data_IF_595322308955
#
_entry.id   IF_595322308955
#
_cell.length_a   1.000
_cell.length_b   1.000
_cell.length_c   1.000
_cell.angle_alpha   90.00
_cell.angle_beta   90.00
_cell.angle_gamma   90.00
#
_symmetry.space_group_name_H-M   'P 1'
#
loop_
_entity.id
_entity.type
_entity.pdbx_description
1 polymer ?
#
# COMPACT_ATOMS: atom_id res chain seq x y z
N UNK A 1 7.77 -22.40 -16.73
CA UNK A 1 7.89 -21.00 -15.51
C UNK A 1 7.67 -20.16 -15.97
N UNK A 2 6.47 -19.64 -15.06
CA UNK A 2 6.05 -18.07 -14.85
C UNK A 2 6.98 -17.15 -14.91
N UNK A 3 7.03 -16.16 -15.92
CA UNK A 3 7.99 -15.01 -15.88
C UNK A 3 7.65 -14.17 -14.38
N UNK A 4 8.68 -13.89 -13.83
CA UNK A 4 7.99 -12.97 -12.79
C UNK A 4 8.18 -11.50 -13.43
N UNK A 5 7.08 -11.26 -12.65
CA UNK A 5 6.97 -9.63 -13.03
C UNK A 5 8.01 -8.62 -12.27
N UNK A 6 8.59 -8.16 -12.78
CA UNK A 6 9.98 -7.14 -12.81
C UNK A 6 9.49 -5.97 -12.61
N UNK A 7 9.11 -5.48 -11.71
CA UNK A 7 8.55 -3.61 -11.64
C UNK A 7 9.74 -2.66 -12.13
N UNK A 8 9.92 -1.87 -13.19
CA UNK A 8 10.67 -0.91 -13.42
C UNK A 8 10.49 0.34 -12.65
N UNK A 9 11.07 1.38 -12.13
CA UNK A 9 10.90 3.05 -11.99
C UNK A 9 9.58 3.24 -12.47
N UNK A 10 9.69 3.25 -13.63
CA UNK A 10 8.65 4.17 -14.70
C UNK A 10 7.36 3.34 -14.59
N UNK A 11 7.38 1.59 -14.56
CA UNK A 11 6.09 0.92 -13.94
C UNK A 11 5.17 1.32 -12.72
N UNK A 12 5.98 1.44 -11.56
CA UNK A 12 5.80 1.88 -10.17
C UNK A 12 5.32 2.36 -10.30
N UNK A 13 5.45 4.27 -10.88
CA UNK A 13 5.26 5.31 -11.03
C UNK A 13 4.30 5.33 -11.86
N UNK A 14 4.02 4.99 -13.05
CA UNK A 14 2.48 4.30 -13.61
C UNK A 14 2.04 3.99 -13.16
N UNK A 15 1.89 2.30 -12.56
CA UNK A 15 0.93 2.46 -11.16
C UNK A 15 0.06 3.39 -10.34
N UNK A 16 0.87 4.63 -9.83
CA UNK A 16 0.50 4.81 -9.05
C UNK A 16 -0.50 6.47 -9.70
N UNK A 17 0.02 6.82 -11.06
CA UNK A 17 -1.14 7.45 -12.08
C UNK A 17 -2.29 6.49 -12.13
N UNK A 18 -2.34 5.70 -13.02
CA UNK A 18 -3.45 4.72 -13.06
C UNK A 18 -4.16 4.60 -11.75
N UNK A 19 -3.56 4.24 -10.55
CA UNK A 19 -4.74 4.08 -9.32
C UNK A 19 -5.23 5.31 -9.00
N UNK A 20 -4.56 6.54 -9.58
CA UNK A 20 -5.51 7.97 -9.42
C UNK A 20 -5.97 8.10 -9.93
N UNK A 21 -6.78 7.37 -11.07
CA UNK A 21 -7.12 8.09 -12.20
C UNK A 21 -8.34 7.03 -11.38
N UNK A 22 -8.46 6.07 -11.22
CA UNK A 22 -9.97 5.10 -10.09
C UNK A 22 -10.59 6.04 -9.44
N UNK A 23 -9.31 6.92 -8.79
CA UNK A 23 -9.98 7.67 -7.46
C UNK A 23 -10.66 8.83 -8.46
N UNK A 24 -10.49 9.38 -9.07
CA UNK A 24 -11.37 10.65 -10.08
C UNK A 24 -11.91 9.80 -10.99
N UNK A 25 -12.69 8.58 -11.16
CA UNK A 25 -13.11 8.02 -11.97
C UNK A 25 -13.93 9.04 -13.02
N UNK A 26 -15.37 9.34 -12.63
CA UNK A 26 -15.69 9.88 -13.18
C UNK A 26 -15.84 10.95 -14.01
N UNK A 27 -14.80 11.83 -13.40
CA UNK A 27 -14.23 12.81 -14.51
C UNK A 27 -13.35 12.02 -15.20
N UNK A 28 -11.82 11.49 -15.52
CA UNK A 28 -11.49 10.42 -15.90
C UNK A 28 -12.48 10.06 -17.44
N UNK A 29 -13.42 9.62 -17.00
CA UNK A 29 -14.45 8.69 -17.85
C UNK A 29 -15.43 9.53 -18.66
N UNK A 30 -15.44 11.37 -18.08
CA UNK A 30 -16.07 11.79 -18.94
C UNK A 30 -14.93 12.62 -19.89
N UNK A 31 -13.69 12.69 -19.34
CA UNK A 31 -12.81 13.53 -20.32
C UNK A 31 -12.28 12.42 -21.59
N UNK A 32 -12.16 10.93 -21.22
CA UNK A 32 -12.12 9.53 -22.27
C UNK A 32 -13.03 9.55 -23.15
N UNK A 33 -14.56 9.89 -22.40
CA UNK A 33 -15.32 10.07 -23.71
C UNK A 33 -15.37 11.13 -24.71
N UNK A 34 -14.55 12.81 -24.51
CA UNK A 34 -14.32 13.65 -24.98
C UNK A 34 -12.75 13.55 -25.72
N UNK A 35 -11.96 13.03 -25.71
CA UNK A 35 -10.73 12.93 -26.04
C UNK A 35 -10.18 11.39 -26.88
N UNK A 36 -10.27 11.77 -28.50
CA UNK A 36 -9.82 10.93 -29.36
C UNK A 36 -8.55 10.75 -28.93
N UNK A 37 -7.79 9.75 -29.40
CA UNK A 37 -6.38 8.72 -29.38
C UNK A 37 -5.11 9.97 -29.55
N UNK A 38 -5.16 10.54 -30.45
CA UNK A 38 -4.44 11.61 -30.85
C UNK A 38 -4.00 12.97 -30.11
N UNK A 39 -5.36 13.11 -29.63
CA UNK A 39 -5.62 13.96 -28.58
C UNK A 39 -4.70 13.81 -26.64
N UNK A 40 -4.88 11.94 -26.63
CA UNK A 40 -3.92 11.69 -25.74
C UNK A 40 -2.52 11.32 -25.83
N UNK A 41 -2.22 11.66 -27.24
CA UNK A 41 -1.00 11.20 -27.75
C UNK A 41 -0.08 13.14 -26.98
N UNK A 42 -1.05 13.73 -27.99
CA UNK A 42 -0.62 15.27 -27.64
C UNK A 42 -0.55 15.51 -26.16
N UNK A 43 -1.32 14.97 -25.10
CA UNK A 43 -1.02 15.43 -23.70
C UNK A 43 -0.26 14.91 -22.90
N UNK A 44 0.41 13.64 -23.62
CA UNK A 44 1.98 12.49 -23.30
C UNK A 44 2.53 12.88 -23.82
N UNK A 45 2.77 14.15 -24.79
CA UNK A 45 4.00 14.81 -25.21
C UNK A 45 4.24 16.32 -24.22
N UNK A 46 2.73 16.34 -24.10
CA UNK A 46 3.07 18.23 -23.30
C UNK A 46 3.33 18.16 -22.39
N UNK A 47 2.60 16.98 -21.23
CA UNK A 47 3.11 16.96 -20.19
C UNK A 47 4.67 15.99 -20.21
N UNK A 48 5.60 15.81 -20.89
CA UNK A 48 6.60 15.09 -21.00
C UNK A 48 6.64 13.81 -20.74
N UNK A 49 5.26 13.22 -20.53
CA UNK A 49 5.62 11.93 -19.81
C UNK A 49 6.81 10.85 -20.42
N UNK A 50 7.27 10.40 -19.85
CA UNK A 50 8.54 9.75 -20.02
C UNK A 50 8.05 8.64 -21.31
N UNK A 51 8.54 8.83 -22.77
CA UNK A 51 8.27 7.46 -23.52
C UNK A 51 9.00 5.85 -23.23
N UNK A 52 9.63 5.79 -22.50
CA UNK A 52 10.17 4.79 -21.68
C UNK A 52 9.41 4.15 -20.95
N UNK A 53 8.25 4.91 -20.00
CA UNK A 53 7.38 4.72 -19.18
C UNK A 53 6.08 3.97 -20.05
N UNK A 54 5.39 4.41 -21.00
CA UNK A 54 5.10 3.53 -21.80
C UNK A 54 5.19 2.14 -22.35
N UNK A 55 6.28 1.92 -23.13
CA UNK A 55 6.73 1.11 -23.30
C UNK A 55 7.26 -0.24 -21.76
N UNK A 56 7.34 0.43 -21.06
CA UNK A 56 8.04 -0.36 -19.90
C UNK A 56 6.76 -0.98 -19.45
N UNK A 57 5.33 0.10 -19.14
CA UNK A 57 4.14 -0.07 -18.94
C UNK A 57 3.44 -1.08 -19.86
N UNK A 58 3.53 -1.44 -20.93
CA UNK A 58 3.07 -2.32 -21.72
C UNK A 58 3.80 -3.34 -21.88
N UNK A 59 4.97 -3.72 -21.39
CA UNK A 59 5.89 -4.90 -21.20
C UNK A 59 5.12 -5.70 -19.87
N UNK A 60 4.42 -4.76 -18.67
CA UNK A 60 4.18 -4.92 -17.26
C UNK A 60 2.90 -5.82 -17.40
N UNK A 61 2.55 -5.11 -18.16
CA UNK A 61 0.95 -5.06 -18.50
C UNK A 61 0.56 -6.71 -19.33
N UNK A 62 1.68 -6.84 -20.19
CA UNK A 62 1.59 -8.15 -21.04
C UNK A 62 1.76 -8.99 -20.50
N UNK A 63 2.82 -9.22 -19.22
CA UNK A 63 3.36 -9.75 -18.24
C UNK A 63 2.27 -10.03 -17.42
N UNK A 64 1.31 -9.41 -17.10
CA UNK A 64 0.04 -9.45 -15.88
C UNK A 64 -1.09 -10.00 -16.27
N UNK A 65 -0.90 -9.70 -18.15
CA UNK A 65 -2.55 -10.75 -18.74
C UNK A 65 -1.99 -12.36 -18.75
N UNK A 66 -0.62 -12.77 -18.81
CA UNK A 66 -0.01 -14.09 -18.45
C UNK A 66 -0.42 -14.58 -17.21
N UNK A 67 -0.52 -13.98 -16.28
CA UNK A 67 -0.77 -14.48 -15.06
C UNK A 67 -2.05 -14.42 -14.52
N UNK A 68 -3.02 -13.58 -15.51
CA UNK A 68 -4.50 -13.96 -15.55
C UNK A 68 -4.80 -15.24 -16.22
N UNK A 69 -4.33 -14.93 -17.31
CA UNK A 69 -4.90 -16.64 -18.09
C UNK A 69 -4.10 -17.83 -17.39
N UNK A 70 -2.89 -17.59 -16.77
CA UNK A 70 -2.35 -18.94 -15.59
C UNK A 70 -3.77 -19.07 -14.80
N UNK A 71 -4.09 -18.20 -14.09
CA UNK A 71 -4.77 -18.20 -13.15
C UNK A 71 -6.28 -18.53 -13.49
N UNK A 72 -7.13 -18.38 -14.46
CA UNK A 72 -8.11 -18.96 -15.35
C UNK A 72 -7.66 -20.15 -15.88
N UNK A 73 -6.75 -20.48 -16.22
CA UNK A 73 -6.28 -22.11 -16.59
C UNK A 73 -6.27 -22.91 -15.31
N UNK A 74 -5.91 -22.78 -13.96
CA UNK A 74 -6.03 -22.93 -12.90
C UNK A 74 -7.51 -23.76 -12.23
N UNK A 75 -7.98 -22.09 -12.46
CA UNK A 75 -9.13 -22.13 -11.69
C UNK A 75 -10.44 -23.11 -12.46
N UNK A 76 -10.13 -23.28 -13.96
CA UNK A 76 -10.71 -24.18 -14.80
C UNK A 76 -10.51 -25.51 -14.39
N UNK A 77 -9.40 -26.03 -13.79
CA UNK A 77 -8.85 -27.29 -13.54
C UNK A 77 -9.46 -27.50 -12.45
N UNK A 78 -9.89 -26.57 -11.52
CA UNK A 78 -10.40 -26.64 -10.37
C UNK A 78 -11.85 -26.58 -9.98
N UNK A 79 -12.61 -26.41 -10.89
CA UNK A 79 -14.11 -25.77 -11.17
C UNK A 79 -14.38 -25.01 -10.33
N UNK A 80 -13.38 -24.30 -10.45
CA UNK A 80 -13.49 -22.82 -9.56
C UNK A 80 -13.76 -21.03 -10.16
N UNK A 81 -13.91 -21.65 -11.56
CA UNK A 81 -14.05 -20.51 -12.81
C UNK A 81 -14.81 -19.48 -11.80
N UNK A 82 -14.34 -18.45 -12.57
CA UNK A 82 -15.26 -16.59 -12.45
C UNK A 82 -15.73 -16.61 -13.28
N UNK A 83 -17.04 -15.71 -12.87
CA UNK A 83 -17.94 -15.35 -14.26
C UNK A 83 -17.02 -14.49 -15.62
N UNK A 84 -16.28 -13.70 -14.92
CA UNK A 84 -15.16 -12.74 -15.69
C UNK A 84 -13.54 -12.76 -15.46
N UNK A 85 -12.93 -12.70 -16.31
CA UNK A 85 -11.42 -12.42 -16.44
C UNK A 85 -11.21 -10.88 -16.83
N UNK A 86 -10.51 -9.88 -16.30
CA UNK A 86 -10.29 -8.69 -17.12
C UNK A 86 -8.87 -9.10 -17.53
N UNK A 87 -8.39 -8.62 -18.85
CA UNK A 87 -6.75 -8.75 -18.78
C UNK A 87 -6.65 -7.05 -19.04
N UNK A 88 -5.48 -6.28 -18.22
CA UNK A 88 -5.54 -5.35 -18.27
C UNK A 88 -4.31 -5.13 -19.63
N UNK A 89 -5.13 -3.99 -20.23
CA UNK A 89 -4.47 -3.86 -21.79
C UNK A 89 -4.21 -2.49 -21.90
N UNK A 90 -2.77 -1.88 -23.01
CA UNK A 90 -2.04 -0.94 -22.67
C UNK A 90 -2.96 0.12 -23.01
N UNK A 91 -3.95 0.15 -24.32
CA UNK A 91 -4.83 0.91 -24.45
C UNK A 91 -6.22 1.58 -23.77
N UNK A 92 -6.43 0.93 -22.56
CA UNK A 92 -7.32 1.14 -21.59
C UNK A 92 -6.66 1.56 -20.61
N UNK A 93 -5.07 1.66 -19.93
CA UNK A 93 -4.50 2.15 -18.74
C UNK A 93 -4.08 3.43 -19.40
N UNK A 94 -3.24 3.18 -20.85
CA UNK A 94 -2.45 4.95 -20.81
C UNK A 94 -3.68 5.81 -20.72
N UNK A 95 -4.01 5.96 -21.31
CA UNK A 95 -4.85 6.97 -21.85
C UNK A 95 -5.44 7.65 -20.13
N UNK A 96 -5.37 6.51 -19.32
CA UNK A 96 -6.29 7.10 -17.85
C UNK A 96 -4.89 7.45 -17.21
N UNK A 97 -3.72 7.25 -17.32
CA UNK A 97 -2.76 7.82 -17.27
C UNK A 97 -2.25 9.13 -17.11
N UNK A 98 -2.16 9.67 -18.43
CA UNK A 98 -2.08 10.34 -19.35
C UNK A 98 -3.41 11.78 -18.29
N UNK A 99 -4.50 11.53 -18.46
CA UNK A 99 -5.40 12.06 -18.28
C UNK A 99 -5.36 12.39 -16.19
N UNK A 100 -4.98 11.32 -15.77
CA UNK A 100 -4.79 11.62 -14.26
C UNK A 100 -3.52 12.44 -14.04
N UNK A 101 -2.43 12.29 -14.79
CA UNK A 101 -1.67 13.64 -15.42
C UNK A 101 -1.53 14.90 -15.09
N UNK A 102 -2.78 15.28 -16.41
CA UNK A 102 -3.22 16.03 -16.75
C UNK A 102 -3.93 16.99 -16.00
N UNK A 103 -5.12 16.25 -14.66
CA UNK A 103 -5.56 16.51 -13.91
C UNK A 103 -4.77 17.08 -12.56
N UNK A 104 -3.77 16.40 -12.38
CA UNK A 104 -2.79 16.94 -11.41
C UNK A 104 -1.96 17.96 -11.67
N UNK A 105 -2.37 18.25 -12.61
CA UNK A 105 -1.68 19.56 -13.53
C UNK A 105 -2.68 20.84 -13.13
N UNK A 106 -4.15 20.61 -13.51
CA UNK A 106 -5.28 21.41 -13.91
C UNK A 106 -5.85 21.78 -12.04
N UNK A 107 -5.17 20.96 -11.30
CA UNK A 107 -6.61 20.98 -9.96
C UNK A 107 -4.79 20.45 -8.84
N UNK A 108 -4.52 21.50 -8.31
CA UNK A 108 -3.04 21.33 -7.62
C UNK A 108 -3.75 20.91 -6.40
N UNK A 109 -4.73 20.69 -5.71
CA UNK A 109 -5.60 19.84 -4.77
C UNK A 109 -5.42 18.61 -4.84
N UNK A 110 -4.82 17.58 -6.55
CA UNK A 110 -5.28 16.44 -6.35
C UNK A 110 -4.15 15.78 -5.34
N UNK A 111 -5.18 14.88 -4.98
CA UNK A 111 -4.10 14.02 -4.29
C UNK A 111 -4.39 12.47 -4.20
N UNK A 112 -4.15 11.12 -2.83
CA UNK A 112 -4.51 9.95 -2.96
C UNK A 112 -3.98 9.94 -1.78
N UNK A 113 -4.47 9.50 -0.32
CA UNK A 113 -3.97 8.74 0.57
C UNK A 113 -3.77 7.32 0.37
N UNK A 114 -3.02 6.83 1.08
CA UNK A 114 -1.92 5.13 1.15
C UNK A 114 -3.06 4.33 1.17
N UNK A 115 -4.23 4.61 2.00
CA UNK A 115 -5.41 3.18 2.58
C UNK A 115 -6.33 3.91 1.26
N UNK A 116 -6.53 4.85 0.30
CA UNK A 116 -7.89 5.28 -0.93
C UNK A 116 -6.88 3.92 -1.69
N UNK A 117 -5.44 4.45 -1.93
CA UNK A 117 -4.54 4.08 -2.66
C UNK A 117 -4.94 2.24 -2.83
N UNK A 118 -4.75 1.77 -1.58
CA UNK A 118 -4.55 0.32 -1.94
C UNK A 118 -5.78 -0.30 -1.82
N UNK A 119 -7.36 0.12 -0.79
CA UNK A 119 -8.24 -0.38 -1.15
C UNK A 119 -8.62 -0.25 -2.96
N UNK A 120 -8.78 0.96 -3.65
CA UNK A 120 -8.66 0.72 -5.12
C UNK A 120 -8.05 -0.16 -5.90
N UNK A 121 -6.78 -0.32 -5.55
CA UNK A 121 -5.88 -0.90 -5.80
C UNK A 121 -6.28 -2.85 -5.95
N UNK A 122 -6.74 -3.07 -4.85
CA UNK A 122 -7.35 -4.22 -4.52
C UNK A 122 -8.88 -4.81 -5.31
N UNK A 123 -9.94 -3.77 -5.58
CA UNK A 123 -10.80 -3.70 -5.88
C UNK A 123 -10.36 -3.87 -7.42
N UNK A 124 -9.50 -3.00 -8.18
CA UNK A 124 -9.03 -3.50 -9.31
C UNK A 124 -8.50 -4.71 -9.83
N UNK A 125 -7.60 -5.01 -9.00
CA UNK A 125 -7.28 -6.59 -9.33
C UNK A 125 -8.01 -7.48 -8.90
N UNK A 126 -8.88 -7.43 -8.14
CA UNK A 126 -9.73 -8.59 -7.67
C UNK A 126 -11.10 -8.42 -8.80
N UNK A 127 -11.32 -7.42 -9.33
CA UNK A 127 -11.75 -7.45 -10.42
C UNK A 127 -11.83 -8.07 -11.59
N UNK A 128 -10.48 -8.14 -11.69
CA UNK A 128 -9.93 -8.47 -12.86
C UNK A 128 -10.18 -10.52 -12.86
N UNK A 129 -10.54 -10.86 -11.88
CA UNK A 129 -10.55 -12.61 -11.46
C UNK A 129 -9.28 -13.27 -11.02
N UNK A 130 -8.62 -12.27 -10.28
CA UNK A 130 -7.04 -12.50 -9.72
C UNK A 130 -7.01 -11.88 -8.14
N UNK A 131 -6.42 -12.81 -7.55
CA UNK A 131 -6.06 -12.25 -5.98
C UNK A 131 -4.53 -11.98 -5.98
N UNK A 132 -4.23 -11.25 -5.20
CA UNK A 132 -3.12 -10.56 -4.89
C UNK A 132 -2.63 -11.81 -3.36
N UNK A 133 -1.63 -12.52 -3.94
CA UNK A 133 -1.24 -13.34 -2.44
C UNK A 133 -0.17 -12.97 -2.07
N UNK A 134 0.38 -13.45 -1.27
CA UNK A 134 1.66 -12.95 -0.44
C UNK A 134 2.49 -13.86 -1.51
N UNK A 135 3.75 -13.03 -1.73
CA UNK A 135 4.73 -12.99 -2.30
C UNK A 135 4.77 -13.25 -3.92
N UNK A 136 3.24 -12.90 -4.43
CA UNK A 136 3.08 -12.47 -6.02
C UNK A 136 3.33 -10.99 -6.10
N UNK A 137 4.60 -10.56 -7.22
CA UNK A 137 4.72 -9.27 -7.92
C UNK A 137 3.38 -9.20 -8.79
N UNK A 138 2.23 -8.03 -8.24
CA UNK A 138 1.31 -7.81 -9.57
C UNK A 138 1.45 -6.11 -9.78
N UNK A 139 1.01 -5.95 -10.58
CA UNK A 139 0.89 -4.39 -11.52
C UNK A 139 -0.67 -3.82 -11.01
N UNK A 140 -1.77 -3.19 -10.54
CA UNK A 140 -0.65 -1.58 -9.86
C UNK A 140 0.35 -2.36 -8.44
N UNK A 141 1.54 -1.22 -8.51
CA UNK A 141 1.80 -1.84 -6.92
C UNK A 141 1.49 -1.41 -5.68
N UNK A 142 1.81 -2.06 -4.60
CA UNK A 142 1.26 -1.69 -3.36
C UNK A 142 1.90 -0.50 -3.22
N UNK A 143 1.52 0.10 -2.03
CA UNK A 143 1.56 0.87 -1.63
C UNK A 143 3.06 1.11 -0.82
N UNK A 144 3.56 -0.28 -0.07
CA UNK A 144 4.97 -0.42 0.51
C UNK A 144 6.04 -0.15 -0.82
N UNK A 145 5.69 -1.37 -2.18
CA UNK A 145 6.77 -0.50 -2.87
C UNK A 145 6.51 0.76 -3.57
N UNK A 146 5.51 1.17 -3.63
CA UNK A 146 6.15 2.75 -4.40
C UNK A 146 6.18 3.80 -3.19
N UNK A 147 5.99 3.35 -1.89
CA UNK A 147 6.96 3.86 -1.04
C UNK A 147 8.63 3.78 -0.61
N UNK A 148 8.81 2.48 -1.12
CA UNK A 148 10.49 2.24 -1.34
C UNK A 148 10.88 3.21 -2.16
N UNK A 149 10.25 2.56 -3.17
CA UNK A 149 11.06 3.37 -4.84
C UNK A 149 10.62 5.00 -5.11
N UNK A 150 10.06 5.68 -4.36
CA UNK A 150 9.42 6.92 -5.01
C UNK A 150 9.89 8.09 -3.56
N UNK A 151 10.13 7.71 -2.60
CA UNK A 151 10.17 8.53 -1.63
C UNK A 151 10.64 8.42 -0.15
N UNK A 152 10.60 6.91 0.52
CA UNK A 152 11.07 6.65 1.73
C UNK A 152 10.02 6.57 2.44
N UNK A 153 8.69 7.49 1.76
CA UNK A 153 7.21 8.01 2.98
C UNK A 153 6.16 7.77 1.91
N UNK A 154 4.90 7.52 2.06
CA UNK A 154 3.64 8.17 1.07
C UNK A 154 3.63 9.17 0.84
N UNK A 155 3.78 10.22 1.47
CA UNK A 155 3.52 11.63 1.22
C UNK A 155 5.25 11.89 0.63
N UNK A 156 6.23 11.43 0.54
CA UNK A 156 7.10 11.66 -0.42
C UNK A 156 7.07 11.56 -1.44
N UNK A 157 7.10 10.00 -1.55
CA UNK A 157 6.50 9.81 -2.95
C UNK A 157 5.14 10.35 -3.77
N UNK A 158 4.30 11.09 -3.22
CA UNK A 158 3.16 12.05 -3.69
C UNK A 158 4.01 12.98 -4.06
N UNK A 159 4.40 13.83 -3.29
CA UNK A 159 5.54 15.13 -3.57
C UNK A 159 6.40 15.07 -4.16
N UNK A 160 6.92 13.65 -4.80
CA UNK A 160 8.20 13.56 -6.05
C UNK A 160 7.40 13.62 -7.08
N UNK A 161 6.26 13.01 -6.85
CA UNK A 161 5.28 13.12 -7.99
C UNK A 161 4.01 14.63 -8.78
N UNK A 162 4.69 15.86 -7.81
CA UNK A 162 3.89 16.78 -7.76
C UNK A 162 2.31 16.82 -7.49
N UNK A 163 2.27 15.76 -6.26
CA UNK A 163 0.63 15.62 -5.84
C UNK A 163 0.88 15.92 -4.57
N UNK A 164 -0.66 16.49 -4.02
CA UNK A 164 -0.95 17.80 -2.64
C UNK A 164 -0.36 16.49 -2.32
N UNK A 165 -0.24 16.42 -0.91
CA UNK A 165 -0.20 16.10 0.56
C UNK A 165 -0.82 15.98 1.52
N UNK A 166 -1.52 15.19 2.29
CA UNK A 166 -1.81 15.09 3.36
C UNK A 166 -1.30 16.07 4.50
N UNK A 167 -1.61 17.31 5.36
CA UNK A 167 -1.14 17.83 6.26
C UNK A 167 -1.10 16.75 7.44
N UNK A 168 -2.02 15.54 7.08
CA UNK A 168 -2.35 14.89 8.13
C UNK A 168 -1.47 13.38 8.16
N UNK A 169 -0.14 13.94 7.16
CA UNK A 169 1.07 12.92 8.45
C UNK A 169 1.64 12.88 9.08
N UNK A 170 2.16 11.73 10.27
CA UNK A 170 2.75 11.44 11.01
C UNK A 170 4.22 12.33 10.81
N UNK A 171 4.50 13.62 11.72
CA UNK A 171 5.58 13.97 12.37
C UNK A 171 6.84 12.69 12.05
N UNK A 172 7.58 12.89 10.91
CA UNK A 172 9.35 11.94 11.10
C UNK A 172 9.34 12.27 12.31
N UNK A 173 10.08 11.09 12.99
CA UNK A 173 10.55 11.51 14.67
C UNK A 173 10.24 11.22 15.64
N UNK A 174 8.43 12.18 15.60
CA UNK A 174 7.81 12.06 16.67
C UNK A 174 7.36 10.32 17.09
N UNK A 175 7.61 9.54 18.22
CA UNK A 175 6.96 9.16 19.16
C UNK A 175 6.20 9.56 18.89
N UNK A 176 4.33 8.60 18.88
CA UNK A 176 3.39 9.12 19.36
C UNK A 176 3.29 9.20 20.97
N UNK A 177 4.03 8.37 21.62
CA UNK A 177 4.45 7.86 22.81
C UNK A 177 5.32 8.50 22.95
N UNK A 178 5.73 8.53 24.65
CA UNK A 178 6.73 8.99 25.25
C UNK A 178 7.58 7.63 25.53
N UNK A 179 9.29 7.04 25.72
CA UNK A 179 9.80 6.00 25.82
C UNK A 179 9.43 5.25 27.20
N UNK A 180 8.85 6.29 28.46
CA UNK A 180 7.89 5.67 29.59
C UNK A 180 6.85 4.96 29.12
N UNK A 181 6.08 5.23 28.19
CA UNK A 181 4.72 4.94 27.52
C UNK A 181 5.53 3.60 26.95
N UNK A 182 5.80 3.53 26.23
CA UNK A 182 6.53 2.16 25.41
C UNK A 182 7.11 0.73 26.24
N UNK A 183 7.74 1.70 27.18
CA UNK A 183 8.14 0.45 28.30
C UNK A 183 7.09 0.07 29.52
N UNK A 184 5.92 1.26 29.96
CA UNK A 184 5.02 1.17 30.51
C UNK A 184 3.76 0.03 29.79
N UNK A 185 4.01 -0.17 29.01
CA UNK A 185 3.23 -0.51 27.70
C UNK A 185 3.42 -2.38 28.02
N UNK A 186 5.00 -2.74 28.08
CA UNK A 186 5.57 -3.71 27.82
C UNK A 186 5.29 -4.05 29.48
N UNK A 187 5.01 -3.62 30.22
CA UNK A 187 4.83 -3.53 31.78
C UNK A 187 3.41 -4.44 31.82
N UNK A 188 2.89 -3.43 31.59
CA UNK A 188 1.22 -3.65 31.56
C UNK A 188 0.72 -4.97 31.14
N UNK A 189 1.20 -5.36 29.88
CA UNK A 189 1.37 -6.22 28.94
C UNK A 189 1.90 -7.71 29.78
N UNK A 190 2.96 -7.68 29.70
CA UNK A 190 3.58 -9.05 31.36
C UNK A 190 2.27 -9.43 32.39
N UNK A 191 2.13 -8.23 33.34
CA UNK A 191 1.60 -8.41 34.05
C UNK A 191 -0.12 -9.42 33.64
N UNK A 192 -0.97 -8.29 32.63
CA UNK A 192 -1.59 -8.97 31.97
C UNK A 192 -1.65 -10.74 31.69
N UNK A 193 -0.51 -10.78 31.24
CA UNK A 193 -0.39 -12.41 30.52
C UNK A 193 0.06 -13.52 31.76
N UNK A 194 0.71 -12.73 32.57
CA UNK A 194 1.05 -13.15 33.93
C UNK A 194 -0.63 -13.76 35.11
N UNK A 195 -1.74 -12.78 34.59
CA UNK A 195 -3.19 -12.70 35.59
C UNK A 195 -3.83 -13.62 34.34
N UNK A 196 -3.38 -14.31 33.17
CA UNK A 196 -4.21 -14.74 32.15
C UNK A 196 -3.64 -16.11 32.09
N UNK A 197 -2.56 -16.22 32.25
CA UNK A 197 -2.05 -17.46 32.03
C UNK A 197 -1.39 -17.35 31.28
N UNK A 198 -0.97 -16.81 29.81
CA UNK A 198 -1.02 -16.95 28.50
C UNK A 198 0.68 -15.92 28.55
N UNK A 199 0.46 -16.37 27.18
CA UNK A 199 2.36 -16.61 26.82
C UNK A 199 2.32 -15.25 25.98
N UNK A 200 3.68 -14.55 26.47
CA UNK A 200 3.93 -12.73 26.48
C UNK A 200 4.57 -13.02 24.57
N UNK A 201 3.53 -13.06 23.58
CA UNK A 201 3.87 -13.37 22.30
C UNK A 201 3.27 -12.39 21.20
N UNK A 202 3.97 -11.65 20.41
CA UNK A 202 4.08 -10.83 19.66
C UNK A 202 2.18 -10.49 19.23
N UNK A 203 1.43 -11.85 18.62
CA UNK A 203 -0.03 -11.95 18.24
C UNK A 203 -0.70 -11.81 19.37
N UNK A 204 -0.48 -12.13 20.76
CA UNK A 204 -1.62 -11.95 21.77
C UNK A 204 -1.42 -10.28 22.48
N UNK A 205 -0.08 -9.77 22.28
CA UNK A 205 -0.14 -8.27 22.13
C UNK A 205 -1.11 -7.37 21.27
N UNK A 206 -1.08 -7.34 20.19
CA UNK A 206 -1.62 -7.17 19.40
C UNK A 206 -3.26 -7.19 19.34
N UNK A 207 -3.67 -8.16 19.88
CA UNK A 207 -4.92 -8.67 20.87
C UNK A 207 -4.92 -7.92 21.87
N UNK A 208 -4.30 -7.44 23.02
CA UNK A 208 -4.66 -7.09 23.76
C UNK A 208 -4.54 -5.82 23.83
N UNK A 209 -3.81 -4.81 22.71
CA UNK A 209 -3.57 -3.46 22.65
C UNK A 209 -5.06 -2.94 21.79
N UNK A 210 -5.33 -3.92 20.55
CA UNK A 210 -6.93 -3.62 20.15
C UNK A 210 -8.06 -4.23 21.24
N UNK A 211 -8.09 -4.24 22.29
CA UNK A 211 -8.97 -4.71 23.53
C UNK A 211 -8.85 -3.25 24.18
N UNK A 212 -7.64 -2.93 24.41
CA UNK A 212 -7.36 -1.88 25.80
C UNK A 212 -7.80 -0.40 24.45
N UNK A 213 -7.74 -0.17 23.43
CA UNK A 213 -8.10 0.97 22.31
C UNK A 213 -9.97 0.78 22.66
N UNK A 214 -10.57 -0.34 22.70
CA UNK A 214 -11.86 -0.34 22.82
C UNK A 214 -12.36 0.15 24.16
N UNK A 215 -11.14 -0.18 25.05
CA UNK A 215 -11.65 0.62 26.62
C UNK A 215 -10.90 1.76 27.05
N UNK A 216 -11.13 2.48 25.63
CA UNK A 216 -9.86 3.91 25.72
C UNK A 216 -8.55 4.19 26.15
N UNK A 217 -7.90 3.07 26.53
CA UNK A 217 -6.51 3.00 26.17
C UNK A 217 -5.86 2.76 25.06
N UNK A 218 -4.84 3.78 25.17
CA UNK A 218 -4.43 3.66 23.35
C UNK A 218 -3.20 3.66 23.80
N UNK A 219 -1.99 2.39 23.36
CA UNK A 219 -1.02 1.74 23.75
C UNK A 219 -0.24 1.14 21.91
N UNK A 220 0.94 2.12 22.09
CA UNK A 220 2.06 1.69 21.18
C UNK A 220 1.84 0.12 20.59
N UNK A 221 1.47 0.05 19.56
CA UNK A 221 2.12 -1.35 18.27
C UNK A 221 3.01 -2.26 18.57
N UNK A 222 2.97 -3.37 18.40
CA UNK A 222 4.05 -4.08 18.56
C UNK A 222 4.82 -3.75 18.00
N UNK A 223 4.60 -3.16 16.62
CA UNK A 223 6.27 -3.23 15.22
C UNK A 223 6.75 -1.43 15.97
N UNK A 224 5.26 -0.36 16.91
CA UNK A 224 6.09 0.68 17.19
C UNK A 224 7.35 0.11 18.03
N UNK A 225 7.15 -0.94 19.11
CA UNK A 225 8.04 -1.07 19.64
C UNK A 225 9.08 -1.82 19.83
N UNK A 226 9.22 -2.37 18.79
CA UNK A 226 10.16 -3.09 17.76
C UNK A 226 10.81 -2.10 17.53
N UNK A 227 10.63 -1.15 16.67
CA UNK A 227 11.31 -0.32 16.12
C UNK A 227 11.98 0.76 16.80
N UNK A 228 11.70 0.94 18.27
CA UNK A 228 12.64 1.55 19.05
C UNK A 228 13.46 0.69 19.84
N UNK A 229 13.28 -0.47 20.11
CA UNK A 229 13.99 -1.44 21.03
C UNK A 229 14.46 -2.98 20.26
N UNK A 230 14.11 -3.10 18.73
CA UNK A 230 15.00 -3.77 17.97
C UNK A 230 14.03 -5.28 18.06
N UNK A 231 14.23 -6.15 18.96
CA UNK A 231 13.69 -7.75 18.77
C UNK A 231 12.08 -7.68 20.05
N UNK A 232 11.28 -8.19 19.68
CA UNK A 232 10.35 -8.58 20.61
C UNK A 232 10.71 -9.24 22.09
N UNK A 233 11.65 -10.18 21.95
CA UNK A 233 12.69 -10.58 23.33
C UNK A 233 13.01 -9.39 23.97
N UNK A 234 13.55 -8.83 23.33
CA UNK A 234 14.53 -7.51 24.50
C UNK A 234 13.27 -6.60 24.91
N UNK A 235 12.33 -6.26 23.64
CA UNK A 235 10.89 -5.70 24.70
C UNK A 235 10.43 -6.62 26.49
N UNK A 236 10.49 -7.49 26.46
CA UNK A 236 9.52 -8.25 26.62
C UNK A 236 10.70 -8.30 28.09
N UNK A 237 12.02 -8.51 27.91
CA UNK A 237 13.21 -8.46 28.70
C UNK A 237 13.58 -7.04 29.64
N UNK A 238 12.97 -6.45 28.91
CA UNK A 238 13.33 -4.80 29.63
C UNK A 238 12.18 -4.63 30.07
N UNK A 239 10.57 -5.13 29.77
CA UNK A 239 9.85 -4.94 30.94
C UNK A 239 9.68 -5.77 31.68
N UNK A 240 9.99 -7.46 31.83
CA UNK A 240 9.95 -8.16 33.19
C UNK A 240 11.56 -7.47 33.95
N UNK A 241 12.12 -6.52 33.76
CA UNK A 241 13.33 -5.73 34.42
C UNK A 241 12.56 -4.97 35.48
N UNK A 242 11.91 -4.29 34.48
CA UNK A 242 10.69 -3.32 35.30
C UNK A 242 9.44 -3.45 36.19
N UNK A 243 8.95 -4.47 35.89
CA UNK A 243 7.90 -5.31 36.69
C UNK A 243 8.49 -5.61 38.37
N UNK A 244 9.87 -6.67 37.58
CA UNK A 244 10.78 -6.87 39.02
C UNK A 244 11.04 -5.47 39.91
N UNK A 245 11.66 -4.51 39.44
CA UNK A 245 12.14 -3.59 40.02
C UNK A 245 10.97 -3.08 40.58
N UNK A 246 9.80 -2.73 40.28
CA UNK A 246 8.45 -2.33 40.95
C UNK A 246 8.47 -3.05 42.21
N UNK A 247 8.47 -4.61 42.05
CA UNK A 247 8.07 -5.57 43.76
C UNK A 247 8.52 -5.80 44.48
N UNK A 248 10.04 -4.33 44.37
CA UNK A 248 10.98 -4.93 45.47
C UNK A 248 11.38 -3.12 46.34
N UNK A 249 10.57 -2.33 45.75
CA UNK A 249 10.16 -1.02 46.59
C UNK A 249 9.03 -1.42 47.02
#
# INVERSE_FOLDING_TARGET
MSRQIILSQAAVEAGLWYVLSLRYQDEIDRELKRFPADMIEYWAAKLKIDSQMKTELAQVLADECEVVKTQQATDKELGAEKESYIFPSLDEVWPRIVLAKKRARDHQETTIPAAVYERLRTQDITSRGVYSSQGMVRWPPTCQTITKRCGGSWNDALRNMGLMTSKRGRSRGSLKFTDETYLRAGAEFLTHCHDTGKGATVAYYCQWVARERRAGRIWPSAAAQRQLRGTWNHVMELADRMVKSKTFS
#
